data_IF_727415648381
#
_entry.id   IF_727415648381
#
_cell.length_a   1.000
_cell.length_b   1.000
_cell.length_c   1.000
_cell.angle_alpha   90.00
_cell.angle_beta   90.00
_cell.angle_gamma   90.00
#
_symmetry.space_group_name_H-M   'P 1'
#
loop_
_entity.id
_entity.type
_entity.pdbx_description
1 polymer ?
#
# COMPACT_ATOMS: atom_id res chain seq x y z
N UNK A 1 16.08 -14.71 -0.12
CA UNK A 1 14.39 -15.77 0.21
C UNK A 1 13.24 -15.11 -0.60
N UNK A 2 12.94 -15.31 -1.55
CA UNK A 2 11.58 -14.68 -1.66
C UNK A 2 10.13 -15.55 -1.61
N UNK A 3 9.60 -15.88 -0.34
CA UNK A 3 8.99 -17.19 0.25
C UNK A 3 7.14 -15.79 -0.86
N UNK A 4 7.28 -16.69 -1.86
CA UNK A 4 5.67 -16.33 -2.38
C UNK A 4 4.87 -17.46 -1.89
N UNK A 5 3.53 -16.96 -1.14
CA UNK A 5 2.37 -17.43 -0.75
C UNK A 5 1.39 -16.82 -1.37
N UNK A 6 0.84 -18.16 -2.52
CA UNK A 6 -0.53 -17.43 -3.53
C UNK A 6 -1.67 -18.43 -2.61
N UNK A 7 -2.80 -16.73 -2.15
CA UNK A 7 -3.88 -17.39 -1.88
C UNK A 7 -5.26 -17.17 -2.93
N UNK A 8 -5.03 -18.48 -3.69
CA UNK A 8 -5.88 -19.11 -4.61
C UNK A 8 -6.69 -17.69 -5.20
N UNK A 9 -8.43 -17.45 -5.30
CA UNK A 9 -9.25 -17.05 -5.27
C UNK A 9 -9.08 -15.47 -4.62
N UNK A 10 -8.18 -15.06 -4.09
CA UNK A 10 -8.22 -13.74 -3.05
C UNK A 10 -7.00 -12.64 -3.29
N UNK A 11 -5.98 -13.20 -4.16
CA UNK A 11 -4.67 -12.51 -4.87
C UNK A 11 -3.59 -13.49 -3.77
N UNK A 12 -2.74 -12.59 -4.51
CA UNK A 12 -0.94 -13.16 -4.43
C UNK A 12 -0.47 -12.26 -3.09
N UNK A 13 -0.55 -12.54 -1.76
CA UNK A 13 0.53 -12.02 -0.54
C UNK A 13 2.06 -11.84 -1.07
N UNK A 14 2.47 -10.82 -1.37
CA UNK A 14 3.90 -10.54 -1.45
C UNK A 14 4.23 -10.25 0.29
N UNK A 15 4.93 -11.15 0.69
CA UNK A 15 5.78 -10.74 1.81
C UNK A 15 6.51 -9.57 2.29
N UNK A 16 7.12 -9.52 0.71
CA UNK A 16 7.87 -7.96 0.96
C UNK A 16 8.02 -7.65 -0.81
N UNK A 17 8.27 -6.42 -1.07
CA UNK A 17 8.58 -5.89 -2.32
C UNK A 17 8.20 -4.32 -2.35
N UNK A 18 8.86 -4.07 -3.29
CA UNK A 18 8.79 -2.58 -3.77
C UNK A 18 7.64 -2.08 -5.25
N UNK A 19 6.53 -1.54 -4.76
CA UNK A 19 5.53 -0.84 -5.65
C UNK A 19 5.48 0.78 -6.17
N UNK A 20 5.70 0.31 -7.21
CA UNK A 20 5.57 2.15 -7.92
C UNK A 20 4.78 1.92 -8.69
N UNK A 21 4.02 3.61 -9.14
CA UNK A 21 3.39 4.20 -9.56
C UNK A 21 3.52 5.75 -9.86
N UNK A 22 2.14 6.38 -10.11
CA UNK A 22 2.41 7.81 -10.56
C UNK A 22 1.97 8.35 -9.16
N UNK A 23 1.63 7.39 -8.19
CA UNK A 23 1.16 8.55 -6.95
C UNK A 23 2.70 8.20 -5.66
N UNK A 24 3.63 7.37 -6.16
CA UNK A 24 4.56 7.05 -5.39
C UNK A 24 5.27 5.80 -5.15
N UNK A 25 5.73 5.66 -4.04
CA UNK A 25 6.40 3.87 -4.15
C UNK A 25 5.89 3.64 -2.88
N UNK A 26 5.57 2.62 -2.59
CA UNK A 26 5.06 1.63 -1.69
C UNK A 26 6.24 0.52 -1.27
N UNK A 27 7.37 0.41 -0.01
CA UNK A 27 8.03 -0.25 0.46
C UNK A 27 7.62 -1.26 1.13
N UNK A 28 7.18 -2.24 0.77
CA UNK A 28 7.21 -3.48 1.91
C UNK A 28 7.95 -4.61 2.45
N UNK A 29 8.39 -4.49 4.03
CA UNK A 29 9.31 -4.75 4.18
C UNK A 29 8.71 -6.45 5.42
N UNK A 30 7.62 -6.45 5.83
CA UNK A 30 6.97 -7.35 6.23
C UNK A 30 5.58 -7.21 6.39
N UNK A 31 4.94 -8.18 6.79
CA UNK A 31 3.48 -7.92 7.62
C UNK A 31 2.44 -8.08 6.27
N UNK A 32 3.18 -8.42 4.59
CA UNK A 32 2.37 -8.69 3.40
C UNK A 32 1.46 -7.53 2.94
N UNK A 33 1.48 -7.28 1.45
CA UNK A 33 0.99 -6.49 0.51
C UNK A 33 0.12 -7.34 -0.26
N UNK A 34 -1.03 -7.27 0.08
CA UNK A 34 -2.64 -8.37 -0.66
C UNK A 34 -1.70 -7.25 -2.14
N UNK A 35 -1.82 -8.12 -3.12
CA UNK A 35 -1.98 -7.88 -4.86
C UNK A 35 -3.54 -8.73 -5.08
N UNK A 36 -3.85 -7.14 -5.93
CA UNK A 36 -5.43 -7.71 -6.27
C UNK A 36 -5.13 -8.45 -7.52
N UNK A 37 -5.24 -9.71 -8.32
CA UNK A 37 -5.27 -10.23 -9.65
C UNK A 37 -5.29 -9.22 -10.84
N UNK A 38 -5.79 -8.41 -10.39
CA UNK A 38 -5.66 -7.33 -11.88
C UNK A 38 -4.98 -6.62 -12.02
N UNK A 39 -3.75 -6.37 -10.77
CA UNK A 39 -2.68 -6.30 -11.20
C UNK A 39 -2.39 -4.17 -10.93
N UNK A 40 -3.69 -3.76 -10.40
CA UNK A 40 -3.75 -2.85 -10.52
C UNK A 40 -4.59 -1.84 -9.15
N UNK A 41 -4.63 -2.79 -8.40
CA UNK A 41 -4.42 -2.60 -6.77
C UNK A 41 -3.17 -3.02 -5.76
N UNK A 42 -2.88 -2.44 -5.14
CA UNK A 42 -1.75 -2.64 -4.16
C UNK A 42 -2.41 -2.71 -2.59
N UNK A 43 -3.06 -3.37 -1.71
CA UNK A 43 -3.48 -3.09 -0.24
C UNK A 43 -2.94 -3.85 0.44
N UNK A 44 -2.56 -2.80 1.62
CA UNK A 44 -2.28 -2.93 2.93
C UNK A 44 -2.34 -2.27 4.62
N UNK A 45 -2.14 -2.98 5.44
CA UNK A 45 -3.18 -3.00 6.33
C UNK A 45 -2.52 -1.56 7.07
N UNK A 46 -3.80 -0.92 7.46
CA UNK A 46 -3.65 1.21 8.06
C UNK A 46 -3.39 -0.11 9.87
N UNK A 47 -3.57 -0.91 10.15
CA UNK A 47 -3.51 -0.39 11.78
C UNK A 47 -2.02 -0.24 12.32
N UNK A 48 -1.90 0.35 13.20
CA UNK A 48 -0.54 1.06 13.57
C UNK A 48 0.14 2.07 12.75
N UNK A 49 -0.65 2.69 11.29
CA UNK A 49 0.19 4.07 10.84
C UNK A 49 -0.09 4.30 11.49
N UNK A 50 1.44 5.49 11.08
CA UNK A 50 1.67 6.84 11.34
C UNK A 50 2.08 7.43 10.05
N UNK A 51 1.93 8.91 10.15
CA UNK A 51 2.27 10.26 9.23
C UNK A 51 3.68 10.68 9.45
N UNK A 52 4.64 10.97 8.59
CA UNK A 52 6.05 11.10 8.66
C UNK A 52 6.02 12.46 7.84
N UNK A 53 5.75 13.60 8.29
CA UNK A 53 4.82 14.28 7.07
C UNK A 53 3.73 13.98 6.37
N UNK A 54 3.41 15.14 5.34
CA UNK A 54 2.64 15.06 4.58
C UNK A 54 2.68 14.00 3.19
N UNK A 55 4.03 13.81 2.79
CA UNK A 55 4.21 12.44 1.86
C UNK A 55 4.80 11.43 2.28
N UNK A 56 4.43 10.83 3.43
CA UNK A 56 4.86 9.81 4.02
C UNK A 56 4.20 8.97 5.05
N UNK A 57 3.82 7.62 4.95
CA UNK A 57 3.12 7.39 5.65
C UNK A 57 3.67 5.61 5.94
N UNK A 58 3.90 5.34 7.14
CA UNK A 58 4.45 4.32 8.08
C UNK A 58 3.48 3.50 8.86
N UNK A 59 3.36 1.96 8.05
CA UNK A 59 2.73 0.75 8.35
C UNK A 59 3.74 0.16 9.04
N UNK A 60 2.87 -0.78 9.52
CA UNK A 60 3.66 -2.03 10.25
C UNK A 60 4.08 -3.51 9.06
N UNK A 61 5.40 -2.89 9.08
CA UNK A 61 6.18 -3.47 7.66
C UNK A 61 6.11 -2.85 6.19
N UNK A 62 5.65 -1.53 6.43
CA UNK A 62 5.01 -1.08 5.11
C UNK A 62 5.77 0.77 5.34
N UNK A 63 6.15 0.65 4.03
CA UNK A 63 6.33 2.30 4.17
C UNK A 63 5.53 3.01 2.87
N UNK A 64 5.08 4.19 2.75
CA UNK A 64 3.99 4.52 1.34
C UNK A 64 5.20 6.12 1.45
N UNK A 65 5.74 6.31 -0.31
CA UNK A 65 6.02 7.87 -0.21
C UNK A 65 5.20 8.33 -1.40
N UNK A 66 4.66 9.12 -0.45
CA UNK A 66 3.51 10.29 -2.49
C UNK A 66 4.63 10.88 -2.84
N UNK A 67 4.05 10.97 -4.38
CA UNK A 67 4.73 12.56 -4.74
C UNK A 67 4.03 13.26 -4.57
N UNK A 68 4.59 14.49 -4.78
CA UNK A 68 3.72 15.50 -4.25
C UNK A 68 2.29 15.73 -5.25
N UNK A 69 1.20 16.46 -4.82
CA UNK A 69 0.26 16.30 -5.81
C UNK A 69 -0.65 15.06 -5.64
N UNK A 70 -0.34 14.30 -4.76
CA UNK A 70 -1.10 12.96 -4.21
C UNK A 70 -1.38 12.76 -2.72
N UNK A 71 -2.10 12.55 -2.55
CA UNK A 71 -2.60 12.40 -0.80
C UNK A 71 -3.32 11.23 -0.99
N UNK A 72 -3.46 11.19 0.54
CA UNK A 72 -4.58 9.67 1.36
C UNK A 72 -5.82 10.45 1.63
N UNK A 73 -7.03 10.03 0.95
CA UNK A 73 -7.93 10.32 1.07
C UNK A 73 -8.99 9.02 2.16
N UNK A 74 -10.31 9.50 2.49
CA UNK A 74 -11.21 8.35 3.29
C UNK A 74 -11.32 7.75 1.60
N UNK A 75 -11.84 5.92 2.10
CA UNK A 75 -12.23 5.46 0.78
C UNK A 75 -13.88 5.65 1.17
N UNK A 76 -14.40 4.96 -0.01
CA UNK A 76 -15.99 4.46 -0.01
C UNK A 76 -16.54 3.89 1.70
N UNK A 77 -15.20 2.93 2.07
CA UNK A 77 -15.81 2.41 3.40
C UNK A 77 -15.51 2.61 4.60
N UNK A 78 -16.20 2.80 5.51
CA UNK A 78 -15.61 3.48 7.08
C UNK A 78 -14.16 2.62 7.19
N UNK A 79 -12.92 3.27 7.27
CA UNK A 79 -11.75 2.64 7.72
C UNK A 79 -10.78 2.25 6.27
N UNK A 80 -11.52 2.88 5.25
CA UNK A 80 -10.54 2.52 4.19
C UNK A 80 -9.87 3.58 3.94
N UNK A 81 -8.75 3.46 2.95
CA UNK A 81 -7.86 5.46 2.70
C UNK A 81 -7.70 4.64 1.29
N UNK A 82 -7.77 5.56 0.46
CA UNK A 82 -6.87 5.83 -1.15
C UNK A 82 -6.24 6.65 -1.11
N UNK A 83 -5.44 6.42 -2.37
CA UNK A 83 -4.15 7.44 -2.78
C UNK A 83 -4.91 8.34 -3.79
N UNK A 84 -5.35 9.44 -3.85
CA UNK A 84 -5.78 10.48 -4.64
C UNK A 84 -4.61 11.54 -5.60
N UNK A 85 -4.69 12.17 -6.56
CA UNK A 85 -4.06 13.12 -6.98
C UNK A 85 -5.14 14.03 -6.72
N UNK A 86 -4.09 15.22 -6.38
CA UNK A 86 -4.95 16.84 -5.62
C UNK A 86 -4.98 17.48 -6.77
N UNK A 87 -5.66 18.43 -7.25
CA UNK A 87 -5.87 19.08 -8.81
C UNK A 87 -5.18 20.36 -8.15
#
# INVERSE_FOLDING_TARGET
PNTLMPLDDAGTVYPTGTFSADWGVLTVESGGALLVPTNREVRVSTAGMTRDGELKLIGQGWTLELKPGWEVVPGPRAGDLEVRAVP
#
